data_IF_536662009107
#
_entry.id   IF_536662009107
#
_cell.length_a   1.000
_cell.length_b   1.000
_cell.length_c   1.000
_cell.angle_alpha   90.00
_cell.angle_beta   90.00
_cell.angle_gamma   90.00
#
_symmetry.space_group_name_H-M   'P 1'
#
loop_
_entity.id
_entity.type
_entity.pdbx_description
1 polymer ?
#
# COMPACT_ATOMS: atom_id res chain seq x y z
N UNK A 1 -25.10 -6.29 -11.69
CA UNK A 1 -24.38 -5.07 -12.31
C UNK A 1 -23.17 -5.11 -12.00
N UNK A 2 -22.32 -5.47 -10.70
CA UNK A 2 -21.10 -5.26 -10.39
C UNK A 2 -20.12 -6.17 -11.58
N UNK A 3 -20.82 -7.62 -11.54
CA UNK A 3 -19.68 -8.05 -12.63
C UNK A 3 -19.89 -8.02 -13.89
N UNK A 4 -20.89 -7.14 -14.70
CA UNK A 4 -20.89 -6.73 -16.18
C UNK A 4 -19.59 -6.13 -16.60
N UNK A 5 -19.59 -5.01 -16.12
CA UNK A 5 -18.71 -4.00 -16.04
C UNK A 5 -17.14 -4.46 -16.58
N UNK A 6 -16.60 -5.10 -15.44
CA UNK A 6 -15.32 -6.07 -15.74
C UNK A 6 -15.39 -6.76 -17.12
N UNK A 7 -16.54 -7.30 -17.26
CA UNK A 7 -16.29 -8.52 -18.54
C UNK A 7 -16.56 -7.54 -19.68
N UNK A 8 -17.00 -6.63 -19.52
CA UNK A 8 -17.49 -5.25 -20.64
C UNK A 8 -15.38 -4.79 -21.16
N UNK A 9 -15.21 -4.32 -19.82
CA UNK A 9 -14.15 -3.64 -19.99
C UNK A 9 -13.03 -5.06 -20.66
N UNK A 10 -12.77 -5.95 -20.48
CA UNK A 10 -12.33 -7.12 -20.64
C UNK A 10 -12.43 -7.59 -22.39
N UNK A 11 -14.33 -7.19 -22.39
CA UNK A 11 -14.11 -7.65 -24.30
C UNK A 11 -13.85 -6.51 -24.84
N UNK A 12 -13.80 -5.54 -24.40
CA UNK A 12 -13.69 -4.03 -24.76
C UNK A 12 -11.75 -4.07 -25.46
N UNK A 13 -11.01 -4.27 -24.49
CA UNK A 13 -9.77 -4.49 -24.48
C UNK A 13 -9.47 -5.73 -25.01
N UNK A 14 -9.97 -6.82 -25.20
CA UNK A 14 -9.74 -8.23 -25.98
C UNK A 14 -9.86 -7.60 -27.67
N UNK A 15 -10.80 -6.77 -27.73
CA UNK A 15 -11.27 -6.82 -29.28
C UNK A 15 -10.23 -5.63 -30.57
N UNK A 16 -9.81 -4.40 -28.81
CA UNK A 16 -8.47 -3.57 -29.26
C UNK A 16 -7.50 -4.45 -29.12
N UNK A 17 -7.01 -5.53 -29.04
CA UNK A 17 -5.60 -5.97 -28.70
C UNK A 17 -5.72 -6.72 -30.32
N UNK A 18 -6.92 -6.70 -31.05
CA UNK A 18 -6.27 -7.41 -32.58
C UNK A 18 -5.81 -6.03 -33.51
N UNK A 19 -6.54 -5.01 -33.04
CA UNK A 19 -6.15 -4.15 -34.32
C UNK A 19 -5.47 -3.21 -33.35
N UNK A 20 -5.06 -2.94 -32.07
CA UNK A 20 -4.22 -2.06 -31.70
C UNK A 20 -3.46 -2.58 -30.69
N UNK A 21 -2.76 -3.56 -30.32
CA UNK A 21 -2.14 -3.97 -28.83
C UNK A 21 -1.56 -3.44 -28.36
N UNK A 22 -0.42 -2.40 -28.53
CA UNK A 22 -0.01 -1.51 -28.05
C UNK A 22 -0.61 -0.61 -26.94
N UNK A 23 -2.07 -0.44 -27.67
CA UNK A 23 -2.92 0.85 -27.11
C UNK A 23 -4.00 -0.23 -26.11
N UNK A 24 -3.99 -1.38 -26.39
CA UNK A 24 -4.85 -2.40 -25.56
C UNK A 24 -4.28 -2.16 -24.20
N UNK A 25 -2.84 -2.60 -24.67
CA UNK A 25 -1.85 -2.87 -23.29
C UNK A 25 -1.53 -1.70 -22.49
N UNK A 26 -1.37 -1.23 -23.11
CA UNK A 26 -1.30 0.90 -22.15
C UNK A 26 -2.55 1.24 -21.61
N UNK A 27 -3.78 0.51 -22.00
CA UNK A 27 -5.13 1.21 -21.13
C UNK A 27 -5.37 -0.03 -20.14
N UNK A 28 -4.86 -1.36 -20.38
CA UNK A 28 -5.31 -2.29 -19.66
C UNK A 28 -4.01 -2.03 -18.13
N UNK A 29 -2.95 -1.77 -18.13
CA UNK A 29 -1.95 -1.53 -17.78
C UNK A 29 -2.69 -0.30 -16.46
N UNK A 30 -2.71 0.72 -17.23
CA UNK A 30 -3.12 2.23 -16.20
C UNK A 30 -4.48 1.45 -15.69
N UNK A 31 -5.51 1.20 -16.02
CA UNK A 31 -6.57 0.46 -15.32
C UNK A 31 -6.21 -0.91 -14.26
N UNK A 32 -4.91 -1.64 -14.30
CA UNK A 32 -4.24 -2.44 -13.72
C UNK A 32 -3.70 -1.60 -12.41
N UNK A 33 -3.35 -0.51 -12.63
CA UNK A 33 -2.22 0.34 -11.28
C UNK A 33 -3.50 1.20 -10.59
N UNK A 34 -4.62 1.31 -11.16
CA UNK A 34 -5.32 1.68 -10.23
C UNK A 34 -6.28 1.24 -9.73
N UNK A 35 -6.20 1.32 -8.24
CA UNK A 35 -6.59 0.24 -6.82
C UNK A 35 -7.89 0.85 -6.97
N UNK A 36 -9.21 0.06 -6.54
CA UNK A 36 -10.24 0.43 -6.09
C UNK A 36 -9.93 0.68 -4.30
N UNK A 37 -9.97 1.93 -3.71
CA UNK A 37 -9.56 2.51 -2.53
C UNK A 37 -10.56 1.55 -1.44
N UNK A 38 -9.66 0.57 -0.31
CA UNK A 38 -10.81 -0.16 0.67
C UNK A 38 -11.05 1.43 1.53
N UNK A 39 -12.50 1.27 1.67
CA UNK A 39 -12.77 2.31 2.78
C UNK A 39 -12.36 1.89 4.11
N UNK A 40 -12.10 2.53 5.30
CA UNK A 40 -11.79 2.69 6.34
C UNK A 40 -13.57 2.61 6.83
N UNK A 41 -13.31 0.92 7.51
CA UNK A 41 -14.56 1.13 8.60
C UNK A 41 -14.65 1.33 9.97
N UNK A 42 -15.47 1.69 10.97
CA UNK A 42 -15.79 2.27 11.78
C UNK A 42 -14.79 1.80 12.86
N UNK A 43 -14.66 0.00 12.92
CA UNK A 43 -13.88 -0.67 14.00
C UNK A 43 -12.68 -0.47 13.86
N UNK A 44 -12.02 0.19 12.73
CA UNK A 44 -10.39 0.49 12.20
C UNK A 44 -9.95 1.51 13.00
N UNK A 45 -10.65 2.61 13.55
CA UNK A 45 -10.35 3.74 14.29
C UNK A 45 -9.52 3.60 15.51
N UNK A 46 -10.48 2.98 16.02
CA UNK A 46 -9.61 2.43 17.71
C UNK A 46 -7.89 1.69 17.08
N UNK A 47 -7.50 1.10 16.40
CA UNK A 47 -6.62 0.61 15.83
C UNK A 47 -5.91 1.57 15.48
N UNK A 48 -5.95 2.55 14.76
CA UNK A 48 -5.09 3.86 14.14
C UNK A 48 -5.04 5.23 15.07
N UNK A 49 -5.79 5.06 16.33
CA UNK A 49 -5.90 5.86 17.44
C UNK A 49 -4.83 5.67 18.05
N UNK A 50 -4.22 4.21 18.50
CA UNK A 50 -3.42 3.21 18.89
C UNK A 50 -1.69 4.05 18.77
N UNK A 51 -2.30 4.25 17.58
CA UNK A 51 -1.02 4.86 16.44
C UNK A 51 -0.49 5.86 16.43
N UNK A 52 0.82 6.27 15.99
CA UNK A 52 1.54 7.57 15.86
C UNK A 52 1.24 7.90 14.66
N UNK A 53 0.78 8.68 14.49
CA UNK A 53 -0.07 9.14 12.95
C UNK A 53 1.03 9.90 12.49
N UNK A 54 1.84 9.85 11.29
CA UNK A 54 2.29 10.90 10.51
C UNK A 54 2.52 10.69 8.60
N UNK A 55 2.80 11.62 8.44
CA UNK A 55 2.49 12.08 6.52
C UNK A 55 4.21 12.63 6.04
N UNK A 56 4.12 11.81 4.74
CA UNK A 56 5.46 12.23 4.08
C UNK A 56 5.04 12.12 2.51
N UNK A 57 5.96 12.94 2.06
CA UNK A 57 5.37 13.51 0.29
C UNK A 57 6.49 12.10 -0.53
N UNK A 58 6.31 11.49 -1.15
CA UNK A 58 7.28 10.62 -1.68
C UNK A 58 6.33 10.44 -3.64
N UNK A 59 7.24 10.77 -4.38
CA UNK A 59 6.83 10.75 -5.57
C UNK A 59 5.34 11.65 -5.82
N UNK A 60 5.33 12.64 -5.35
CA UNK A 60 4.28 14.05 -5.66
C UNK A 60 2.96 13.17 -4.87
N UNK A 61 2.99 12.42 -3.84
CA UNK A 61 1.73 11.57 -2.92
C UNK A 61 2.33 12.04 -1.66
N UNK A 62 1.15 12.30 -0.69
CA UNK A 62 1.35 12.34 0.56
C UNK A 62 0.73 11.31 0.94
N UNK A 63 2.05 10.57 1.78
CA UNK A 63 1.71 9.26 2.06
C UNK A 63 1.33 8.93 3.84
N UNK A 64 0.38 8.49 3.76
CA UNK A 64 0.31 8.10 5.75
C UNK A 64 1.16 7.27 6.14
N UNK A 65 1.68 7.07 7.49
CA UNK A 65 2.61 6.24 7.84
C UNK A 65 2.01 6.04 9.67
N UNK A 66 1.93 4.70 10.18
CA UNK A 66 1.70 4.74 11.57
C UNK A 66 2.99 4.08 12.21
N UNK A 67 2.92 4.32 13.55
CA UNK A 67 4.07 4.21 14.44
C UNK A 67 3.25 3.49 15.79
N UNK A 68 3.63 2.44 15.92
CA UNK A 68 3.36 1.81 17.48
C UNK A 68 4.67 1.10 18.13
N UNK A 69 4.44 1.69 19.34
CA UNK A 69 6.10 1.65 20.42
C UNK A 69 7.22 2.38 20.11
N UNK A 70 8.41 2.40 20.47
CA UNK A 70 9.34 3.05 20.24
C UNK A 70 10.51 2.52 20.85
N UNK A 71 10.63 1.11 20.87
CA UNK A 71 11.90 0.19 21.06
C UNK A 71 12.94 0.49 20.10
N UNK A 72 14.39 0.09 20.13
CA UNK A 72 15.60 0.17 19.48
C UNK A 72 14.93 -0.36 18.01
N UNK A 73 14.12 -1.47 17.74
CA UNK A 73 14.45 -1.92 16.44
C UNK A 73 13.36 -1.83 15.93
N UNK A 74 13.41 -1.53 14.90
CA UNK A 74 12.36 -0.64 13.73
C UNK A 74 12.19 -2.30 12.79
N UNK A 75 10.78 -2.23 12.59
CA UNK A 75 10.35 -3.39 11.71
C UNK A 75 9.04 -2.53 10.78
N UNK A 76 8.85 -2.89 9.59
CA UNK A 76 7.98 -2.54 8.59
C UNK A 76 7.05 -3.86 8.19
N UNK A 77 6.12 -3.32 8.16
CA UNK A 77 4.84 -3.90 7.60
C UNK A 77 4.21 -3.44 6.11
N UNK A 78 3.95 -3.88 4.96
CA UNK A 78 3.89 -3.71 3.56
C UNK A 78 2.55 -4.01 3.21
N UNK A 79 1.76 -3.53 3.38
CA UNK A 79 0.36 -4.23 2.78
C UNK A 79 0.41 -4.66 1.28
N UNK A 80 -0.76 -5.63 0.86
CA UNK A 80 -0.82 -5.49 -0.17
C UNK A 80 -1.71 -4.94 -1.44
N UNK A 81 -2.44 -5.11 -2.60
CA UNK A 81 -3.20 -4.85 -3.44
C UNK A 81 -4.59 -4.48 -2.72
N UNK A 82 -5.49 -3.52 -2.56
CA UNK A 82 -6.74 -3.11 -2.03
C UNK A 82 -6.89 -3.76 -0.74
N UNK A 83 -5.46 -2.75 0.07
CA UNK A 83 -5.57 -3.23 1.37
C UNK A 83 -5.16 -2.34 2.23
N UNK A 84 -4.94 -1.74 3.35
CA UNK A 84 -4.63 -0.95 3.88
C UNK A 84 -3.75 -1.35 5.29
N UNK A 85 -3.49 -0.11 5.97
CA UNK A 85 -2.13 -0.69 7.15
C UNK A 85 -3.38 -1.50 8.36
N UNK A 86 -4.12 -1.58 8.34
CA UNK A 86 -5.57 -2.51 9.19
C UNK A 86 -4.92 -3.87 9.13
N UNK A 87 -4.87 -4.11 8.01
CA UNK A 87 -4.21 -5.67 7.72
C UNK A 87 -3.22 -6.21 8.80
N UNK A 88 -2.89 -5.48 9.35
CA UNK A 88 -1.69 -5.84 10.32
C UNK A 88 -1.80 -5.64 11.74
N UNK A 89 -3.33 -5.25 12.15
CA UNK A 89 -3.67 -5.61 13.80
C UNK A 89 -3.21 -6.61 14.26
N UNK A 90 -3.34 -7.61 13.83
CA UNK A 90 -2.80 -9.08 14.47
C UNK A 90 -1.22 -9.26 14.97
N UNK A 91 -0.43 -8.59 13.71
CA UNK A 91 1.24 -8.23 14.13
C UNK A 91 1.52 -7.82 15.15
N UNK A 92 1.00 -6.09 14.89
CA UNK A 92 0.78 -4.64 15.69
C UNK A 92 0.72 -5.22 17.24
N UNK A 93 -0.41 -6.24 17.62
CA UNK A 93 -1.07 -6.85 19.01
C UNK A 93 0.57 -7.42 19.75
N UNK A 94 1.00 -8.66 18.74
CA UNK A 94 1.70 -9.27 19.28
C UNK A 94 3.58 -9.01 19.15
N UNK A 95 3.79 -7.68 18.56
CA UNK A 95 5.08 -7.21 18.70
C UNK A 95 5.00 -6.59 20.17
N UNK A 96 6.31 -7.21 21.37
CA UNK A 96 6.51 -6.33 22.18
C UNK A 96 7.20 -5.01 22.06
N UNK A 97 6.51 -3.67 22.27
CA UNK A 97 6.72 -2.08 21.94
C UNK A 97 7.66 -1.66 22.64
N UNK A 98 8.14 -2.34 23.97
CA UNK A 98 9.81 -1.75 24.55
C UNK A 98 10.23 -2.29 23.63
N UNK A 99 10.49 -3.08 22.95
CA UNK A 99 11.77 -4.26 21.99
C UNK A 99 11.61 -3.46 20.75
N UNK A 100 10.31 -3.24 19.82
CA UNK A 100 9.75 -2.73 18.80
C UNK A 100 9.34 -1.62 18.37
N UNK A 101 9.96 -0.85 17.67
CA UNK A 101 9.26 0.31 16.75
C UNK A 101 8.67 -0.16 15.70
N UNK A 102 7.39 -0.35 15.28
CA UNK A 102 6.59 -1.01 14.54
C UNK A 102 5.98 -0.36 13.34
N UNK A 103 6.65 -0.34 12.14
CA UNK A 103 5.60 0.85 11.18
C UNK A 103 4.97 -0.05 10.49
N UNK A 104 3.99 1.04 9.61
CA UNK A 104 3.16 0.64 8.45
C UNK A 104 2.98 1.83 7.89
N UNK A 105 2.86 1.80 6.38
CA UNK A 105 2.44 2.93 5.56
C UNK A 105 1.30 2.40 4.94
N UNK A 106 0.51 3.03 4.06
CA UNK A 106 -0.76 2.79 3.13
C UNK A 106 0.24 3.23 1.98
N UNK A 107 0.00 2.40 1.13
CA UNK A 107 -0.07 2.82 0.17
C UNK A 107 0.23 3.75 -1.11
N UNK A 108 0.40 4.53 -1.94
CA UNK A 108 0.00 5.15 -3.02
C UNK A 108 -1.69 4.66 -3.46
N UNK A 109 -2.55 6.03 -3.38
CA UNK A 109 -4.28 5.60 -3.84
C UNK A 109 -4.81 4.48 -2.97
N UNK A 110 -4.12 4.05 -1.87
CA UNK A 110 -4.99 3.40 -0.51
C UNK A 110 -4.63 3.71 0.64
N UNK A 111 -5.62 3.31 1.46
CA UNK A 111 -5.91 3.90 2.74
C UNK A 111 -6.28 5.21 3.03
N UNK A 112 -5.08 5.99 3.47
CA UNK A 112 -5.31 7.58 3.84
C UNK A 112 -3.82 8.29 3.47
N UNK A 113 -3.30 7.32 2.50
CA UNK A 113 -2.64 8.31 1.52
C UNK A 113 -3.37 8.75 0.18
N UNK A 114 -2.69 9.69 -0.37
CA UNK A 114 -3.04 10.28 -1.88
C UNK A 114 -2.85 9.55 -2.94
N UNK A 115 -3.27 10.22 -4.22
CA UNK A 115 -2.77 9.04 -5.10
C UNK A 115 -3.97 8.35 -5.99
N UNK A 116 -4.40 8.23 -7.22
CA UNK A 116 -4.80 6.89 -7.35
C UNK A 116 -4.32 6.14 -8.27
N UNK A 117 -3.16 5.71 -8.43
CA UNK A 117 -2.37 4.85 -9.06
C UNK A 117 -1.33 4.37 -8.40
N UNK A 118 -1.33 3.27 -8.32
CA UNK A 118 0.07 2.04 -7.67
C UNK A 118 0.81 1.48 -8.35
N UNK A 119 2.19 1.63 -8.28
CA UNK A 119 3.57 0.81 -8.70
C UNK A 119 4.18 0.20 -7.78
N UNK A 120 4.93 -1.14 -8.21
CA UNK A 120 5.76 -1.36 -7.29
C UNK A 120 6.55 -0.51 -7.61
N UNK A 121 7.10 0.48 -8.55
CA UNK A 121 8.32 1.49 -7.75
C UNK A 121 7.76 2.76 -7.00
N UNK A 122 6.44 3.50 -7.34
CA UNK A 122 5.80 3.99 -6.82
C UNK A 122 6.30 3.59 -5.25
N UNK A 123 5.17 2.79 -4.89
CA UNK A 123 5.46 1.87 -3.64
C UNK A 123 6.50 2.10 -2.82
N UNK A 124 7.60 1.55 -4.14
CA UNK A 124 9.46 1.19 -3.06
C UNK A 124 9.87 2.97 -2.94
N UNK A 125 9.38 3.36 -3.89
CA UNK A 125 10.13 4.92 -3.54
C UNK A 125 9.19 5.54 -1.94
N UNK A 126 8.33 5.10 -1.69
CA UNK A 126 7.39 5.62 -0.33
C UNK A 126 8.41 4.85 0.67
N UNK A 127 8.24 3.61 0.84
CA UNK A 127 9.39 2.88 1.77
C UNK A 127 10.67 3.43 1.44
N UNK A 128 11.37 3.71 0.59
CA UNK A 128 12.81 4.07 0.85
C UNK A 128 12.73 5.48 1.33
N UNK A 129 11.62 6.27 0.80
CA UNK A 129 11.28 7.93 2.42
C UNK A 129 11.14 7.53 2.95
N UNK A 130 10.34 6.57 3.74
CA UNK A 130 10.29 6.17 5.08
C UNK A 130 11.29 5.72 5.57
N UNK A 131 12.37 4.57 5.04
CA UNK A 131 13.94 4.35 5.49
C UNK A 131 14.49 5.59 6.09
N UNK A 132 14.80 6.73 5.14
CA UNK A 132 15.20 7.76 5.61
C UNK A 132 14.75 8.38 6.35
N UNK A 133 13.66 8.32 6.79
CA UNK A 133 13.24 8.73 7.82
C UNK A 133 13.41 8.18 9.47
N UNK A 134 13.56 6.76 9.25
CA UNK A 134 13.37 6.02 10.54
C UNK A 134 14.42 4.99 10.61
N UNK A 135 15.78 5.36 9.81
CA UNK A 135 16.54 4.68 10.06
C UNK A 135 16.94 3.00 9.27
N UNK A 136 17.33 2.45 10.14
CA UNK A 136 17.77 0.90 10.09
C UNK A 136 16.81 0.29 10.00
N UNK A 137 16.36 -0.87 9.02
CA UNK A 137 15.40 -1.52 9.78
C UNK A 137 15.62 -2.85 9.98
N UNK A 138 15.48 -3.72 11.33
CA UNK A 138 15.68 -4.76 11.96
C UNK A 138 15.02 -5.79 11.16
N UNK A 139 13.71 -5.60 10.47
CA UNK A 139 12.94 -6.65 9.38
C UNK A 139 11.84 -5.98 8.94
N UNK A 140 11.36 -6.32 7.57
CA UNK A 140 10.38 -6.04 6.85
C UNK A 140 9.30 -7.32 6.59
N UNK A 141 8.11 -6.69 6.41
CA UNK A 141 6.80 -8.41 6.60
C UNK A 141 6.46 -7.70 5.65
N UNK A 142 6.37 -8.41 4.48
CA UNK A 142 5.37 -7.52 2.88
C UNK A 142 4.18 -8.56 2.68
N UNK A 143 2.83 -8.27 2.34
CA UNK A 143 2.03 -9.23 1.79
C UNK A 143 1.51 -8.88 0.50
N UNK A 144 2.17 -10.04 -0.38
CA UNK A 144 1.55 -10.38 -1.87
C UNK A 144 2.65 -8.87 -2.89
N UNK A 145 1.58 -7.79 -3.33
CA UNK A 145 2.49 -6.69 -3.99
C UNK A 145 3.68 -6.07 -3.12
N UNK A 146 3.50 -5.92 -1.61
CA UNK A 146 4.08 -5.46 -0.80
C UNK A 146 5.50 -6.51 0.12
N UNK A 147 5.42 -7.84 -0.53
CA UNK A 147 6.80 -8.42 -0.58
C UNK A 147 7.29 -8.29 -1.79
N UNK A 148 6.75 -8.16 -2.81
CA UNK A 148 7.63 -7.54 -3.75
C UNK A 148 8.22 -5.92 -3.82
N UNK A 149 7.43 -5.05 -2.96
CA UNK A 149 7.90 -3.88 -2.59
C UNK A 149 8.99 -3.81 -1.53
N UNK A 150 9.19 -4.83 -0.55
CA UNK A 150 9.89 -4.49 0.46
C UNK A 150 11.62 -5.46 -0.22
N UNK A 151 11.29 -5.93 -1.66
CA UNK A 151 12.59 -6.64 -1.84
C UNK A 151 13.07 -5.71 -3.32
N UNK A 152 12.36 -4.90 -3.58
CA UNK A 152 12.47 -4.22 -5.00
C UNK A 152 13.78 -3.15 -4.70
#
# INVERSE_FOLDING_TARGET
MERLIPKLIGLYLNLLAVVAPSKAASIGFFLFCRPLRSKLAAHHHAFFDSAEKFCFESGGETIQAYRWGRGPKNVLLVHGWQSHAFRWKKYVEAFDKSRYSVYAIDAPGHGLSTGKTMTVPLYSQAVETLLGRVGELHAAIGHSVGGFTAVY
#
